data_IF_402648480739
#
_entry.id   IF_402648480739
#
_cell.length_a   1.000
_cell.length_b   1.000
_cell.length_c   1.000
_cell.angle_alpha   90.00
_cell.angle_beta   90.00
_cell.angle_gamma   90.00
#
_symmetry.space_group_name_H-M   'P 1'
#
loop_
_entity.id
_entity.type
_entity.pdbx_description
1 polymer ?
#
# COMPACT_ATOMS: atom_id res chain seq x y z
N UNK A 1 10.41 14.97 6.54
CA UNK A 1 12.06 14.77 5.80
C UNK A 1 10.97 13.14 6.88
N UNK A 2 10.64 11.93 6.35
CA UNK A 2 10.30 10.91 6.83
C UNK A 2 11.71 9.80 7.48
N UNK A 3 12.42 9.98 6.87
CA UNK A 3 13.43 9.16 6.86
C UNK A 3 15.23 9.97 6.70
N UNK A 4 15.22 10.44 7.30
CA UNK A 4 16.93 11.10 7.58
C UNK A 4 18.02 9.79 7.50
N UNK A 5 18.80 9.70 6.20
CA UNK A 5 19.63 8.85 6.03
C UNK A 5 20.89 8.69 6.61
N UNK A 6 20.69 9.21 7.77
CA UNK A 6 22.02 9.66 8.95
C UNK A 6 22.06 8.44 10.17
N UNK A 7 23.23 8.19 10.50
CA UNK A 7 23.89 7.30 11.21
C UNK A 7 22.88 7.52 12.31
N UNK A 8 22.39 8.35 13.09
CA UNK A 8 21.08 8.48 13.88
C UNK A 8 19.56 8.06 13.66
N UNK A 9 19.59 7.48 12.58
CA UNK A 9 18.53 6.75 12.16
C UNK A 9 18.36 5.36 13.07
N UNK A 10 17.64 4.90 13.71
CA UNK A 10 17.38 3.41 14.38
C UNK A 10 16.15 3.25 14.50
N UNK A 11 15.51 2.39 14.03
CA UNK A 11 13.71 2.18 13.97
C UNK A 11 13.55 0.85 14.00
N UNK A 12 12.35 0.42 14.76
CA UNK A 12 11.19 -1.18 14.69
C UNK A 12 10.11 -0.93 13.80
N UNK A 13 10.35 -1.79 13.38
CA UNK A 13 8.87 -2.04 12.21
C UNK A 13 8.50 -3.28 12.71
N UNK A 14 7.31 -2.91 14.07
CA UNK A 14 6.15 -4.13 14.34
C UNK A 14 5.29 -4.39 13.18
N UNK A 15 5.28 -5.98 12.68
CA UNK A 15 4.41 -6.63 11.68
C UNK A 15 3.48 -7.74 12.60
N UNK A 16 2.38 -8.26 12.45
CA UNK A 16 1.58 -8.83 13.42
C UNK A 16 2.38 -10.27 12.88
N UNK A 17 3.10 -10.73 11.92
CA UNK A 17 3.10 -12.49 12.07
C UNK A 17 4.56 -12.33 11.77
N UNK A 18 5.08 -13.45 11.76
CA UNK A 18 6.07 -14.06 11.69
C UNK A 18 6.67 -14.12 9.74
N UNK A 19 5.82 -14.58 9.00
CA UNK A 19 5.84 -14.59 7.72
C UNK A 19 6.42 -13.08 6.89
N UNK A 20 5.14 -12.05 7.73
CA UNK A 20 5.17 -10.74 7.23
C UNK A 20 6.17 -9.61 7.69
N UNK A 21 6.87 -10.65 8.74
CA UNK A 21 8.37 -10.13 9.49
C UNK A 21 9.09 -9.88 8.60
N UNK A 22 9.39 -11.12 8.14
CA UNK A 22 10.10 -11.69 6.79
C UNK A 22 10.35 -11.13 5.77
N UNK A 23 9.17 -11.49 5.15
CA UNK A 23 8.60 -10.47 3.82
C UNK A 23 9.07 -9.36 3.73
N UNK A 24 8.87 -8.15 5.00
CA UNK A 24 9.03 -6.97 5.15
C UNK A 24 10.42 -6.78 4.98
N UNK A 25 10.91 -7.69 6.14
CA UNK A 25 12.95 -7.05 6.20
C UNK A 25 13.20 -7.86 5.00
N UNK A 26 13.19 -8.48 4.34
CA UNK A 26 13.59 -9.10 2.85
C UNK A 26 13.49 -8.02 1.80
N UNK A 27 11.80 -7.23 1.94
CA UNK A 27 11.87 -6.34 0.93
C UNK A 27 12.75 -5.66 1.01
N UNK A 28 12.15 -4.47 2.41
CA UNK A 28 13.68 -3.80 2.63
C UNK A 28 15.59 -3.93 2.50
N UNK A 29 16.01 -5.08 2.55
CA UNK A 29 17.11 -5.65 2.48
C UNK A 29 17.18 -5.21 0.79
N UNK A 30 16.12 -6.10 0.04
CA UNK A 30 16.39 -6.03 -1.49
C UNK A 30 16.14 -4.60 -2.24
N UNK A 31 15.59 -3.52 -1.31
CA UNK A 31 15.21 -2.08 -1.41
C UNK A 31 16.84 -1.46 -0.89
N UNK A 32 17.76 -1.92 -0.46
CA UNK A 32 19.26 -1.73 0.10
C UNK A 32 18.96 -0.85 1.33
N UNK A 33 17.85 -1.22 1.86
CA UNK A 33 18.32 -0.41 3.66
C UNK A 33 18.67 -1.65 4.40
N UNK A 34 19.68 -0.86 5.46
CA UNK A 34 20.14 -2.26 6.33
C UNK A 34 18.66 -2.20 7.42
N UNK A 35 18.49 -3.65 6.78
CA UNK A 35 17.62 -4.32 7.67
C UNK A 35 17.60 -5.92 8.35
N UNK A 36 16.81 -6.24 9.47
CA UNK A 36 16.95 -7.66 9.57
C UNK A 36 15.57 -7.72 10.20
N UNK A 37 15.38 -9.47 10.42
CA UNK A 37 14.00 -9.61 11.05
C UNK A 37 14.18 -10.22 12.50
N UNK A 38 13.33 -10.25 13.04
CA UNK A 38 13.34 -10.84 14.58
C UNK A 38 12.03 -11.30 14.69
N UNK A 39 11.88 -13.14 14.44
CA UNK A 39 10.42 -13.56 14.98
C UNK A 39 10.52 -14.84 15.77
N UNK A 40 9.56 -15.83 16.24
CA UNK A 40 10.00 -16.52 16.62
C UNK A 40 10.39 -17.73 16.64
N UNK A 41 10.93 -17.81 14.53
CA UNK A 41 11.17 -19.11 14.04
C UNK A 41 12.68 -19.09 13.96
N UNK A 42 13.29 -17.57 14.53
CA UNK A 42 14.83 -17.69 15.00
C UNK A 42 15.36 -18.64 16.36
N UNK A 43 16.19 -19.19 15.94
CA UNK A 43 17.06 -19.94 17.04
C UNK A 43 17.75 -18.71 18.32
N UNK A 44 17.93 -18.83 19.33
CA UNK A 44 18.58 -18.25 20.13
C UNK A 44 19.94 -17.43 19.69
N UNK A 45 20.70 -18.04 19.08
CA UNK A 45 22.09 -17.36 18.57
C UNK A 45 21.84 -16.88 17.66
N UNK A 46 20.71 -17.05 16.49
CA UNK A 46 20.27 -16.05 15.72
C UNK A 46 19.94 -14.92 15.79
N UNK A 47 18.82 -15.12 16.94
CA UNK A 47 18.34 -13.92 17.36
C UNK A 47 19.16 -12.98 18.22
N UNK A 48 20.39 -13.43 18.89
CA UNK A 48 21.40 -12.66 20.02
C UNK A 48 22.48 -12.24 18.30
N UNK A 49 22.60 -12.68 17.41
CA UNK A 49 23.16 -11.91 16.18
C UNK A 49 22.69 -10.82 15.85
N UNK A 50 21.15 -11.02 15.43
CA UNK A 50 20.72 -10.12 15.06
C UNK A 50 20.42 -8.37 16.25
N UNK A 51 20.23 -9.01 16.88
CA UNK A 51 20.56 -7.80 18.13
C UNK A 51 21.64 -7.30 18.41
N UNK A 52 22.83 -8.32 18.60
CA UNK A 52 24.11 -7.10 18.43
C UNK A 52 24.62 -6.18 17.31
N UNK A 53 24.23 -6.95 15.89
CA UNK A 53 23.93 -6.22 14.72
C UNK A 53 23.67 -4.93 15.23
N UNK A 54 21.79 -4.59 15.75
CA UNK A 54 21.25 -3.53 15.93
C UNK A 54 21.77 -2.82 16.84
N UNK A 55 22.47 -3.14 17.78
CA UNK A 55 23.06 -2.21 19.47
C UNK A 55 24.25 -2.05 18.58
N UNK A 56 25.22 -2.47 17.25
CA UNK A 56 26.21 -1.84 17.35
C UNK A 56 26.02 -0.94 15.52
N UNK A 57 25.09 -0.55 16.00
CA UNK A 57 24.06 0.01 14.37
C UNK A 57 24.66 -0.36 13.14
N UNK A 58 24.82 -1.99 12.96
CA UNK A 58 25.09 -2.23 11.13
C UNK A 58 23.89 -2.60 11.07
N UNK A 59 22.68 -2.90 11.44
CA UNK A 59 21.15 -2.44 11.44
C UNK A 59 20.73 -1.27 11.84
N UNK A 60 19.42 -0.64 10.97
CA UNK A 60 19.34 0.44 11.09
C UNK A 60 17.58 0.65 11.89
N UNK A 61 17.06 -0.55 10.82
CA UNK A 61 15.79 -1.13 10.91
C UNK A 61 15.83 -2.49 11.44
N UNK A 62 15.25 -3.05 12.48
CA UNK A 62 14.57 -4.14 12.50
C UNK A 62 13.07 -3.99 12.50
N UNK A 63 12.82 -5.12 12.10
CA UNK A 63 11.41 -5.79 11.66
C UNK A 63 11.39 -6.77 12.66
N UNK A 64 9.97 -6.76 13.75
CA UNK A 64 9.77 -7.49 14.47
C UNK A 64 8.20 -8.04 14.81
N UNK A 65 8.24 -9.47 15.43
CA UNK A 65 6.60 -9.44 15.80
C UNK A 65 6.48 -8.83 17.41
N UNK A 66 5.81 -8.42 18.03
CA UNK A 66 5.59 -8.22 19.47
C UNK A 66 6.09 -9.10 20.32
N UNK A 67 5.66 -10.84 19.95
CA UNK A 67 6.73 -11.71 21.17
C UNK A 67 7.82 -11.49 20.85
N UNK A 68 8.22 -11.13 19.79
CA UNK A 68 10.23 -11.56 19.77
C UNK A 68 10.50 -10.29 20.08
N UNK A 69 9.89 -9.20 20.30
CA UNK A 69 10.47 -7.47 20.50
C UNK A 69 10.21 -7.73 21.98
N UNK A 70 9.45 -8.27 22.86
CA UNK A 70 9.17 -7.88 24.20
C UNK A 70 10.64 -9.18 24.93
N UNK A 71 10.85 -7.84 26.07
CA UNK A 71 11.78 -8.47 26.79
C UNK A 71 13.22 -8.08 26.25
N UNK A 72 13.12 -7.57 24.81
CA UNK A 72 14.60 -6.63 24.42
C UNK A 72 14.76 -5.22 25.14
N UNK A 73 15.70 -5.30 25.52
CA UNK A 73 16.50 -3.62 25.85
C UNK A 73 16.80 -2.94 24.54
N UNK A 74 15.31 -2.72 23.99
CA UNK A 74 16.02 -1.83 22.65
C UNK A 74 15.13 -0.50 22.97
N UNK A 75 16.06 0.59 23.23
CA UNK A 75 15.12 1.80 24.15
C UNK A 75 16.36 2.45 23.13
N UNK A 76 15.62 4.17 23.26
CA UNK A 76 16.50 5.31 22.29
C UNK A 76 16.32 5.12 20.95
N UNK A 77 15.32 4.81 20.27
CA UNK A 77 14.37 4.54 18.67
C UNK A 77 14.57 6.45 18.59
N UNK A 78 15.02 6.36 16.97
CA UNK A 78 14.23 7.65 16.96
C UNK A 78 12.64 7.63 16.29
N UNK A 79 12.72 6.37 15.30
CA UNK A 79 11.17 6.20 15.15
C UNK A 79 10.56 4.29 15.47
N UNK A 80 9.46 4.48 15.69
CA UNK A 80 8.66 3.16 15.68
C UNK A 80 7.29 2.80 14.39
N UNK A 81 7.55 2.50 13.63
CA UNK A 81 6.71 2.38 12.96
C UNK A 81 6.20 0.98 13.12
N UNK A 82 4.82 1.44 12.86
CA UNK A 82 3.88 0.26 13.18
C UNK A 82 3.48 0.11 11.67
N UNK A 83 3.74 -1.24 11.21
CA UNK A 83 3.13 -2.07 9.70
C UNK A 83 2.30 -2.44 9.68
N UNK A 84 1.68 -3.03 11.05
CA UNK A 84 0.34 -3.30 11.67
C UNK A 84 0.24 -2.74 12.82
N UNK A 85 -1.12 -1.83 12.90
CA UNK A 85 -1.89 -1.56 13.77
C UNK A 85 -1.84 -2.55 14.83
N UNK A 86 -1.78 -2.72 15.78
CA UNK A 86 -2.14 -3.67 17.02
C UNK A 86 -3.26 -3.72 17.25
N UNK A 87 -3.82 -5.36 18.16
CA UNK A 87 -6.00 -5.14 18.24
C UNK A 87 -5.75 -4.06 19.54
N UNK A 88 -4.80 -4.37 20.81
CA UNK A 88 -5.28 -3.45 22.10
C UNK A 88 -4.21 -2.15 21.94
N UNK A 89 -5.06 -1.50 22.43
CA UNK A 89 -4.13 -0.26 22.86
C UNK A 89 -3.10 0.17 23.26
N UNK A 90 -3.00 -0.81 24.70
CA UNK A 90 -1.94 -1.46 25.69
C UNK A 90 -0.78 -1.85 25.09
N UNK A 91 -0.65 -2.59 23.89
CA UNK A 91 0.28 -3.01 23.14
C UNK A 91 0.85 -2.20 22.09
N UNK A 92 -0.12 -1.27 21.68
CA UNK A 92 0.46 0.18 21.21
C UNK A 92 1.38 1.39 22.04
N UNK A 93 0.96 1.20 23.45
CA UNK A 93 1.74 1.82 24.17
C UNK A 93 3.26 1.76 24.31
N UNK A 94 2.97 0.13 24.44
CA UNK A 94 4.40 -0.37 24.46
C UNK A 94 5.14 -0.52 23.30
N UNK A 95 4.65 -0.84 22.33
CA UNK A 95 5.35 -0.45 20.94
C UNK A 95 6.13 1.37 20.51
N UNK A 96 5.12 2.58 21.05
CA UNK A 96 5.56 3.59 21.44
C UNK A 96 6.63 3.78 21.84
N UNK A 97 6.17 3.44 22.95
CA UNK A 97 7.02 3.97 24.30
C UNK A 97 8.82 3.01 24.21
N UNK A 98 8.92 2.45 22.77
CA UNK A 98 10.66 2.61 22.23
C UNK A 98 11.47 3.36 21.93
N UNK A 99 10.34 4.38 21.78
CA UNK A 99 11.00 5.85 21.23
C UNK A 99 10.45 7.14 22.22
N UNK A 100 11.20 8.35 22.49
CA UNK A 100 10.74 9.32 22.95
C UNK A 100 11.14 9.21 24.46
N UNK A 101 11.98 8.37 25.05
CA UNK A 101 12.51 8.49 26.43
C UNK A 101 13.66 9.44 27.04
N UNK A 102 13.63 9.64 27.92
CA UNK A 102 14.79 10.42 28.21
C UNK A 102 14.83 11.99 27.85
N UNK A 103 13.75 12.50 27.43
CA UNK A 103 13.32 13.33 27.02
C UNK A 103 13.51 14.03 25.61
N UNK A 104 13.98 12.97 25.16
CA UNK A 104 14.52 13.17 23.81
C UNK A 104 12.90 12.98 23.06
N UNK A 105 12.51 13.85 21.82
CA UNK A 105 11.52 13.60 21.03
C UNK A 105 12.12 12.57 19.84
N UNK A 106 10.89 11.46 19.49
CA UNK A 106 10.63 10.28 19.33
C UNK A 106 9.27 10.51 18.41
N UNK A 107 9.17 9.71 17.33
CA UNK A 107 8.51 9.63 15.66
C UNK A 107 7.43 8.01 16.23
N UNK A 108 6.36 8.16 16.73
CA UNK A 108 5.55 7.19 15.82
C UNK A 108 4.94 6.76 14.91
N UNK A 109 5.17 6.40 14.09
CA UNK A 109 4.32 5.86 12.89
C UNK A 109 3.46 4.71 12.99
N UNK A 110 2.66 5.01 11.95
CA UNK A 110 1.16 3.72 11.73
C UNK A 110 0.31 3.85 10.73
N UNK A 111 0.66 3.10 9.70
CA UNK A 111 0.66 2.56 8.31
C UNK A 111 -1.21 1.83 8.92
N UNK A 112 -2.10 2.18 8.23
CA UNK A 112 -3.67 2.08 8.88
C UNK A 112 -4.30 1.49 6.93
N UNK A 113 -5.22 0.85 7.01
CA UNK A 113 -6.35 0.72 6.18
C UNK A 113 -7.66 1.45 6.78
N UNK A 114 -8.52 2.27 5.91
CA UNK A 114 -9.22 3.23 6.19
C UNK A 114 -9.93 2.59 6.77
N UNK A 115 -10.27 0.80 6.83
CA UNK A 115 -11.27 0.47 8.09
C UNK A 115 -10.94 0.33 9.46
N UNK A 116 -9.79 0.80 9.68
CA UNK A 116 -9.18 0.90 11.02
C UNK A 116 -8.98 2.44 11.64
N UNK A 117 -9.43 3.35 11.03
CA UNK A 117 -9.89 4.68 11.16
C UNK A 117 -10.53 4.62 13.01
N UNK A 118 -11.27 3.55 12.98
CA UNK A 118 -11.73 3.37 14.61
C UNK A 118 -10.89 3.68 15.64
N UNK A 119 -10.03 2.65 15.52
CA UNK A 119 -8.79 2.12 16.30
C UNK A 119 -8.03 3.35 16.41
N UNK A 120 -7.23 3.90 15.35
CA UNK A 120 -7.12 5.28 16.00
C UNK A 120 -7.62 5.67 17.12
N UNK A 121 -9.04 6.54 16.51
CA UNK A 121 -9.60 7.62 16.91
C UNK A 121 -9.80 6.47 19.13
N UNK A 122 -9.97 5.48 19.14
CA UNK A 122 -9.42 5.00 20.57
C UNK A 122 -8.72 5.16 21.28
N UNK A 123 -7.16 4.87 20.76
CA UNK A 123 -5.77 4.76 20.54
C UNK A 123 -5.83 6.64 21.39
N UNK A 124 -6.19 7.65 20.41
CA UNK A 124 -5.98 8.82 20.81
C UNK A 124 -6.66 8.99 21.76
N UNK A 125 -8.21 8.72 21.99
CA UNK A 125 -8.54 8.74 23.34
C UNK A 125 -7.85 8.69 24.28
N UNK A 126 -7.45 7.37 24.43
CA UNK A 126 -6.47 6.64 25.75
C UNK A 126 -5.34 7.38 25.72
N UNK A 127 -4.30 7.81 25.08
CA UNK A 127 -3.23 8.89 24.83
C UNK A 127 -3.32 10.10 24.77
N UNK A 128 -4.65 10.59 25.28
CA UNK A 128 -5.17 11.56 25.46
C UNK A 128 -4.06 12.55 23.87
N UNK A 129 -4.13 12.38 22.97
CA UNK A 129 -2.86 12.81 21.67
C UNK A 129 -3.49 12.36 20.11
N UNK A 130 -3.66 13.39 19.51
CA UNK A 130 -3.96 13.51 18.46
C UNK A 130 -3.06 12.73 17.33
N UNK A 131 -3.16 11.84 16.20
CA UNK A 131 -2.35 11.38 15.36
C UNK A 131 -2.56 13.03 14.15
N UNK A 132 -1.24 13.11 13.89
CA UNK A 132 -1.16 13.61 12.19
C UNK A 132 -1.16 12.66 11.55
N UNK A 133 -2.31 12.87 10.44
CA UNK A 133 -2.93 12.00 8.83
C UNK A 133 -1.46 12.36 8.14
N UNK A 134 -1.17 11.46 7.65
CA UNK A 134 0.17 12.24 5.98
C UNK A 134 -0.25 11.63 5.26
N UNK A 135 0.16 11.71 3.91
CA UNK A 135 -0.08 11.21 2.86
C UNK A 135 0.77 10.17 2.30
N UNK A 136 0.54 8.95 1.91
CA UNK A 136 1.97 8.06 1.65
C UNK A 136 2.22 8.64 0.15
N UNK A 137 3.59 9.10 0.14
CA UNK A 137 4.00 9.64 -0.90
C UNK A 137 4.24 9.12 -2.32
N UNK A 138 3.64 9.43 -3.29
CA UNK A 138 3.65 8.35 -4.60
C UNK A 138 5.05 7.95 -4.94
N UNK A 139 5.25 7.14 -5.84
CA UNK A 139 6.04 6.97 -6.49
C UNK A 139 7.43 7.60 -7.38
N UNK A 140 6.71 8.91 -7.86
CA UNK A 140 7.67 9.75 -8.44
C UNK A 140 8.25 10.59 -7.30
N UNK A 141 7.46 10.86 -6.46
CA UNK A 141 8.11 11.93 -5.20
C UNK A 141 9.18 10.89 -4.28
N UNK A 142 8.98 9.39 -4.46
CA UNK A 142 10.39 8.95 -3.78
C UNK A 142 11.19 8.15 -4.94
N UNK A 143 10.86 8.58 -5.51
CA UNK A 143 12.32 8.22 -6.94
C UNK A 143 13.01 9.60 -6.66
N UNK A 144 11.95 10.51 -6.88
CA UNK A 144 13.04 12.44 -6.42
C UNK A 144 13.57 12.56 -5.23
N UNK A 145 13.42 11.60 -4.38
CA UNK A 145 14.03 12.00 -2.82
C UNK A 145 15.16 10.94 -2.84
N UNK A 146 14.61 9.70 -3.54
CA UNK A 146 15.83 8.50 -3.69
C UNK A 146 17.01 9.39 -4.44
N UNK A 147 16.38 10.25 -5.48
CA UNK A 147 17.72 10.81 -6.57
C UNK A 147 18.46 12.58 -5.81
N UNK A 148 18.03 12.87 -5.31
CA UNK A 148 18.12 13.69 -4.69
C UNK A 148 19.23 13.64 -3.33
N UNK A 149 19.13 12.02 -2.71
CA UNK A 149 19.52 11.68 -1.39
C UNK A 149 20.92 10.78 -2.17
N UNK A 150 20.68 10.19 -3.10
CA UNK A 150 22.21 9.72 -3.99
C UNK A 150 23.21 10.93 -4.13
N UNK A 151 22.72 12.41 -4.98
CA UNK A 151 23.77 13.33 -5.10
C UNK A 151 24.09 13.45 -3.74
N UNK A 152 23.61 14.17 -2.62
CA UNK A 152 24.28 14.00 -1.37
C UNK A 152 25.46 12.83 -0.92
N UNK A 153 25.08 11.89 -1.01
CA UNK A 153 25.97 10.85 -0.64
C UNK A 153 27.17 10.86 -1.95
N UNK A 154 26.98 10.95 -3.25
CA UNK A 154 28.02 11.47 -3.90
C UNK A 154 28.69 12.49 -3.77
N UNK A 155 28.49 13.62 -2.84
CA UNK A 155 28.97 15.30 -2.46
C UNK A 155 30.18 14.71 -1.22
N UNK A 156 29.36 13.37 -0.24
CA UNK A 156 29.92 13.24 1.24
C UNK A 156 30.76 12.00 0.61
N UNK A 157 31.07 11.41 -0.66
CA UNK A 157 31.81 9.54 -0.38
C UNK A 157 33.33 10.29 -0.40
N UNK A 158 34.06 9.90 0.29
CA UNK A 158 35.72 9.64 0.34
C UNK A 158 35.79 8.67 -0.83
N UNK A 159 36.75 9.57 -1.33
CA UNK A 159 36.76 8.75 -2.57
C UNK A 159 38.80 8.26 -2.02
N UNK A 160 38.65 6.35 -2.39
CA UNK A 160 39.61 5.96 -2.10
C UNK A 160 41.04 5.72 -3.19
N UNK A 161 41.48 6.50 -2.95
CA UNK A 161 42.90 7.13 -4.48
C UNK A 161 43.15 5.57 -4.78
N UNK A 162 43.92 5.14 -3.87
CA UNK A 162 44.60 3.68 -3.51
C UNK A 162 43.96 2.62 -4.55
N UNK A 163 42.55 2.39 -4.42
CA UNK A 163 42.12 1.94 -5.10
C UNK A 163 41.35 1.91 -6.48
N UNK A 164 41.09 3.49 -6.72
CA UNK A 164 40.45 3.69 -8.17
C UNK A 164 41.96 4.14 -9.31
N UNK A 165 43.16 4.63 -8.59
CA UNK A 165 43.77 5.44 -9.55
C UNK A 165 43.93 4.45 -10.88
N UNK A 166 43.98 3.03 -10.37
CA UNK A 166 45.06 2.05 -11.30
C UNK A 166 44.00 2.05 -12.34
N UNK A 167 42.35 2.40 -12.29
CA UNK A 167 41.56 2.18 -13.63
C UNK A 167 41.33 3.64 -14.00
N UNK A 168 41.45 4.79 -13.63
CA UNK A 168 41.31 6.05 -13.99
C UNK A 168 41.80 6.33 -15.57
N UNK A 169 42.61 6.00 -15.82
CA UNK A 169 43.57 6.34 -16.96
C UNK A 169 42.86 5.67 -17.85
N UNK A 170 42.29 4.73 -17.63
CA UNK A 170 41.30 3.93 -18.67
C UNK A 170 40.04 4.43 -18.92
N UNK A 171 39.02 4.82 -17.86
CA UNK A 171 37.94 4.99 -17.62
C UNK A 171 38.00 6.55 -18.44
N UNK A 172 39.12 7.80 -18.12
CA UNK A 172 39.08 8.82 -18.88
C UNK A 172 39.12 9.02 -20.37
N UNK A 173 40.12 7.91 -20.37
CA UNK A 173 40.35 7.48 -22.01
C UNK A 173 39.04 7.36 -22.85
N UNK A 174 38.51 6.38 -22.04
CA UNK A 174 36.92 5.99 -22.65
C UNK A 174 35.62 6.90 -22.74
N UNK A 175 35.55 7.75 -21.32
CA UNK A 175 34.72 8.63 -21.25
C UNK A 175 35.28 10.21 -22.15
N UNK A 176 36.34 10.38 -22.52
CA UNK A 176 36.77 11.29 -23.26
C UNK A 176 36.18 12.10 -24.07
N UNK A 177 35.24 11.37 -24.80
CA UNK A 177 33.70 12.29 -25.47
C UNK A 177 32.67 13.00 -25.13
N UNK A 178 32.77 12.48 -23.94
CA UNK A 178 31.49 13.53 -23.10
C UNK A 178 32.10 14.27 -21.98
N UNK A 179 31.23 15.43 -22.78
CA UNK A 179 31.29 16.45 -21.76
C UNK A 179 31.19 16.21 -20.29
N UNK A 180 31.07 17.03 -18.93
CA UNK A 180 30.82 16.81 -17.82
C UNK A 180 29.34 17.04 -17.63
N UNK A 181 28.44 17.86 -18.44
CA UNK A 181 27.00 17.89 -18.31
C UNK A 181 26.49 16.39 -18.74
N UNK A 182 27.13 16.02 -19.85
CA UNK A 182 26.34 14.68 -20.61
C UNK A 182 26.87 13.48 -19.43
N UNK A 183 28.02 13.69 -19.07
CA UNK A 183 28.40 12.39 -18.18
C UNK A 183 27.61 12.33 -16.59
N UNK A 184 27.23 13.55 -16.53
CA UNK A 184 26.23 13.47 -15.40
C UNK A 184 24.74 13.38 -15.15
N UNK A 185 24.40 13.63 -16.84
CA UNK A 185 22.83 12.90 -16.91
C UNK A 185 22.74 11.51 -17.38
N UNK A 186 24.06 10.81 -17.96
CA UNK A 186 24.18 9.52 -18.10
C UNK A 186 24.44 9.20 -16.32
N UNK A 187 24.92 9.52 -15.60
CA UNK A 187 25.19 8.84 -14.60
C UNK A 187 23.62 8.94 -13.84
N UNK A 188 23.28 10.15 -14.02
CA UNK A 188 21.78 10.35 -13.35
C UNK A 188 20.85 9.02 -13.50
N UNK A 189 20.71 9.34 -15.04
CA UNK A 189 19.95 8.10 -15.88
C UNK A 189 19.94 6.45 -15.38
N UNK A 190 21.14 6.26 -14.88
CA UNK A 190 21.48 4.85 -14.20
C UNK A 190 21.07 4.51 -13.45
N UNK A 191 21.01 5.85 -12.74
CA UNK A 191 19.84 5.46 -10.98
C UNK A 191 18.71 5.61 -10.91
N UNK A 192 18.08 6.37 -11.85
CA UNK A 192 17.05 7.20 -11.47
C UNK A 192 15.85 6.08 -12.42
N UNK A 193 16.82 5.62 -13.41
CA UNK A 193 15.91 4.76 -14.78
C UNK A 193 15.63 3.69 -13.85
N UNK A 194 16.71 3.14 -13.00
CA UNK A 194 16.30 1.71 -12.29
C UNK A 194 15.01 2.34 -10.97
N UNK A 195 15.08 3.64 -10.43
CA UNK A 195 13.71 3.60 -9.34
C UNK A 195 12.75 4.43 -9.84
N UNK A 196 12.59 4.85 -11.20
CA UNK A 196 11.39 5.14 -12.27
C UNK A 196 10.87 3.37 -12.45
N UNK A 197 11.40 1.98 -13.37
CA UNK A 197 10.37 0.93 -13.52
C UNK A 197 10.79 0.17 -12.25
N UNK A 198 11.18 0.53 -11.20
CA UNK A 198 10.39 0.24 -9.57
C UNK A 198 9.19 0.23 -9.43
N UNK A 199 9.33 1.40 -9.43
CA UNK A 199 7.77 2.58 -9.00
C UNK A 199 6.56 3.08 -10.49
N UNK A 200 6.94 2.46 -11.46
CA UNK A 200 6.42 2.96 -12.78
C UNK A 200 4.89 2.47 -12.95
N UNK A 201 4.78 1.33 -12.11
CA UNK A 201 3.44 0.30 -11.96
C UNK A 201 2.94 0.62 -10.42
N UNK A 202 3.54 1.47 -9.66
CA UNK A 202 2.82 1.62 -8.29
C UNK A 202 1.57 2.00 -8.40
N UNK A 203 0.61 1.62 -8.02
CA UNK A 203 -0.96 2.44 -7.52
C UNK A 203 -0.78 3.38 -6.36
N UNK A 204 -1.45 4.43 -6.25
CA UNK A 204 -1.61 5.36 -5.54
C UNK A 204 -2.34 4.76 -4.58
N UNK A 205 -1.67 4.52 -3.07
CA UNK A 205 -2.38 4.17 -1.97
C UNK A 205 -2.88 4.59 -1.21
N UNK A 206 -2.97 6.33 -1.49
CA UNK A 206 -3.88 6.87 -0.82
C UNK A 206 -4.93 6.66 -0.45
N UNK A 207 -5.90 6.90 0.13
CA UNK A 207 -7.50 6.79 0.37
C UNK A 207 -7.95 8.28 0.24
N UNK A 208 -8.37 8.49 -1.25
CA UNK A 208 -9.24 9.63 -1.57
C UNK A 208 -10.52 9.35 -1.31
N UNK A 209 -10.74 10.08 -0.09
CA UNK A 209 -12.15 10.21 0.57
C UNK A 209 -12.91 10.56 -0.83
N UNK A 210 -13.75 9.51 -1.87
CA UNK A 210 -15.27 10.21 -2.36
C UNK A 210 -15.67 10.94 -1.19
N UNK A 211 -16.06 12.50 -2.03
CA UNK A 211 -16.56 13.54 -1.78
C UNK A 211 -18.14 12.45 -1.22
N UNK A 212 -18.29 12.32 -0.27
CA UNK A 212 -20.28 11.92 -0.02
C UNK A 212 -20.60 13.62 0.73
N UNK A 213 -19.75 14.43 -0.28
CA UNK A 213 -20.52 15.69 0.32
C UNK A 213 -22.48 15.61 0.30
N UNK A 214 -22.63 15.86 0.99
CA UNK A 214 -23.86 16.40 1.46
C UNK A 214 -25.23 16.23 0.64
N UNK A 215 -25.63 15.35 1.15
CA UNK A 215 -26.60 15.23 1.17
C UNK A 215 -27.77 14.95 2.57
N UNK A 216 -27.41 15.67 3.47
CA UNK A 216 -28.33 16.20 4.37
C UNK A 216 -28.69 17.45 5.10
N UNK A 217 -29.05 18.03 4.46
CA UNK A 217 -30.22 19.22 4.43
C UNK A 217 -30.91 19.58 3.41
N UNK A 218 -31.93 19.17 3.91
CA UNK A 218 -33.30 20.20 3.15
C UNK A 218 -34.05 19.04 2.35
N UNK A 219 -35.22 18.72 2.52
CA UNK A 219 -36.36 17.95 2.24
C UNK A 219 -37.12 19.61 1.90
N UNK A 220 -37.15 20.07 1.22
CA UNK A 220 -38.11 20.90 0.25
C UNK A 220 -37.43 21.71 -0.81
N UNK A 221 -37.45 21.09 -1.94
CA UNK A 221 -38.35 22.01 -2.81
C UNK A 221 -38.15 21.01 -4.51
N UNK A 222 -39.07 20.99 -4.65
CA UNK A 222 -39.35 20.53 -6.13
C UNK A 222 -38.96 21.44 -7.41
N UNK A 223 -37.78 20.67 -8.14
CA UNK A 223 -37.27 21.44 -9.03
C UNK A 223 -36.49 20.99 -10.09
N UNK A 224 -36.94 21.05 -11.07
CA UNK A 224 -35.23 19.72 -12.43
C UNK A 224 -34.55 20.49 -12.00
N UNK A 225 -33.42 19.63 -12.75
CA UNK A 225 -32.26 20.27 -13.21
C UNK A 225 -31.45 18.74 -13.44
N UNK A 226 -31.38 18.55 -14.73
CA UNK A 226 -30.25 17.17 -15.32
C UNK A 226 -28.81 17.91 -15.27
N UNK A 227 -27.87 17.09 -14.74
CA UNK A 227 -26.84 16.67 -14.77
C UNK A 227 -26.39 15.47 -14.75
N UNK A 228 -26.27 15.14 -15.92
CA UNK A 228 -25.14 13.66 -15.90
C UNK A 228 -24.31 13.09 -15.35
N UNK A 229 -25.11 12.23 -14.57
CA UNK A 229 -24.08 10.87 -13.78
C UNK A 229 -25.04 9.45 -14.12
N UNK A 230 -24.37 9.00 -15.40
CA UNK A 230 -25.00 7.85 -16.08
C UNK A 230 -25.20 6.73 -14.84
N UNK A 231 -26.65 6.83 -14.40
CA UNK A 231 -27.26 5.78 -13.23
C UNK A 231 -26.80 4.66 -14.19
N UNK A 232 -26.36 3.68 -13.30
CA UNK A 232 -26.13 2.47 -13.42
C UNK A 232 -26.78 1.10 -13.14
N UNK A 233 -27.50 0.17 -14.11
CA UNK A 233 -28.49 -0.65 -13.80
C UNK A 233 -27.89 -1.84 -13.08
N UNK A 234 -28.00 -2.58 -13.01
CA UNK A 234 -28.19 -4.19 -12.19
C UNK A 234 -28.79 -5.13 -12.66
N UNK A 235 -27.63 -5.83 -13.44
CA UNK A 235 -27.64 -7.04 -14.60
C UNK A 235 -27.88 -8.17 -13.91
N UNK A 236 -28.70 -9.29 -14.46
CA UNK A 236 -27.96 -11.07 -13.86
C UNK A 236 -28.36 -11.77 -15.01
N UNK A 237 -27.17 -12.46 -14.82
CA UNK A 237 -26.92 -13.73 -15.67
C UNK A 237 -27.27 -15.15 -15.19
N UNK A 238 -27.67 -15.79 -15.82
CA UNK A 238 -27.68 -17.32 -15.34
C UNK A 238 -26.51 -18.05 -15.28
N UNK A 239 -25.17 -17.24 -15.26
CA UNK A 239 -23.80 -18.04 -14.89
C UNK A 239 -23.21 -18.29 -14.03
N UNK A 240 -23.23 -18.67 -13.04
CA UNK A 240 -22.09 -18.67 -11.91
C UNK A 240 -20.83 -19.58 -11.40
N UNK A 241 -20.69 -19.55 -10.30
CA UNK A 241 -19.16 -20.72 -10.20
C UNK A 241 -19.48 -21.84 -10.27
N UNK A 242 -20.80 -21.96 -10.43
CA UNK A 242 -20.47 -23.83 -10.75
C UNK A 242 -20.09 -24.20 -12.18
N UNK A 243 -20.52 -23.04 -13.29
CA UNK A 243 -20.07 -22.63 -14.58
C UNK A 243 -18.75 -22.36 -15.18
N UNK A 244 -17.65 -22.05 -13.88
CA UNK A 244 -16.98 -21.66 -13.88
C UNK A 244 -16.74 -20.22 -13.98
N UNK A 245 -17.79 -19.35 -13.73
CA UNK A 245 -17.40 -18.30 -13.87
C UNK A 245 -16.60 -17.03 -12.59
N UNK A 246 -15.84 -16.30 -13.34
CA UNK A 246 -15.33 -15.56 -12.09
C UNK A 246 -14.79 -13.88 -13.18
N UNK A 247 -14.79 -13.32 -12.94
CA UNK A 247 -15.14 -11.60 -12.65
C UNK A 247 -14.51 -11.53 -14.38
N UNK A 248 -12.88 -12.09 -14.07
CA UNK A 248 -12.48 -11.74 -15.71
C UNK A 248 -13.13 -12.95 -16.84
N UNK A 249 -13.62 -13.31 -16.45
CA UNK A 249 -13.89 -14.39 -17.52
C UNK A 249 -15.62 -13.87 -17.67
N UNK A 250 -16.60 -13.55 -17.40
CA UNK A 250 -17.46 -12.53 -17.20
C UNK A 250 -17.18 -11.62 -18.00
N UNK A 251 -16.07 -10.81 -17.72
CA UNK A 251 -15.82 -9.41 -18.55
C UNK A 251 -15.67 -9.81 -20.24
N UNK A 252 -14.43 -11.47 -20.05
CA UNK A 252 -14.51 -11.97 -21.36
C UNK A 252 -15.98 -12.00 -22.59
N UNK A 253 -16.62 -13.01 -21.56
CA UNK A 253 -18.21 -13.45 -22.21
C UNK A 253 -18.88 -11.94 -23.01
N UNK A 254 -18.96 -11.14 -22.37
CA UNK A 254 -19.13 -9.71 -22.24
C UNK A 254 -18.88 -9.36 -23.39
N UNK A 255 -17.50 -9.43 -23.31
CA UNK A 255 -16.86 -8.18 -25.00
C UNK A 255 -16.87 -9.38 -25.82
N UNK A 256 -16.59 -10.39 -25.91
CA UNK A 256 -17.24 -11.75 -26.84
C UNK A 256 -18.45 -11.49 -27.65
N UNK A 257 -19.30 -11.24 -27.04
CA UNK A 257 -21.09 -11.44 -27.15
C UNK A 257 -21.71 -9.94 -27.63
N UNK A 258 -20.89 -8.75 -27.08
CA UNK A 258 -21.34 -7.16 -27.77
C UNK A 258 -20.31 -6.82 -28.49
N UNK A 259 -18.89 -7.43 -28.70
CA UNK A 259 -18.18 -6.99 -29.97
C UNK A 259 -17.75 -5.65 -29.53
N UNK A 260 -17.75 -4.92 -28.68
CA UNK A 260 -17.66 -3.75 -28.27
C UNK A 260 -16.65 -3.76 -27.00
N UNK A 261 -15.71 -3.01 -26.86
CA UNK A 261 -14.47 -3.27 -26.01
C UNK A 261 -14.85 -2.13 -24.97
N UNK A 262 -15.83 -1.13 -25.69
CA UNK A 262 -15.79 0.53 -24.76
C UNK A 262 -17.29 -0.02 -23.53
N UNK A 263 -17.82 -0.80 -23.47
CA UNK A 263 -18.35 -1.37 -22.35
C UNK A 263 -17.93 -1.29 -20.85
N UNK A 264 -18.65 -0.56 -20.25
CA UNK A 264 -18.06 -0.42 -18.93
C UNK A 264 -19.01 -1.26 -18.11
N UNK A 265 -18.21 -2.00 -17.24
CA UNK A 265 -19.13 -3.05 -16.31
C UNK A 265 -18.30 -2.71 -15.11
N UNK A 266 -19.55 -2.07 -14.09
CA UNK A 266 -19.07 -1.96 -12.58
C UNK A 266 -19.18 -3.11 -11.95
N UNK A 267 -19.19 -3.21 -10.76
CA UNK A 267 -19.64 -3.70 -9.70
C UNK A 267 -19.75 -5.30 -10.25
N UNK A 268 -19.15 -6.53 -9.99
CA UNK A 268 -19.30 -7.80 -10.11
C UNK A 268 -19.78 -8.68 -9.32
N UNK A 269 -20.50 -9.03 -8.73
CA UNK A 269 -20.78 -10.45 -7.56
C UNK A 269 -21.17 -11.92 -8.22
N UNK A 270 -20.19 -12.83 -8.35
CA UNK A 270 -20.38 -14.33 -8.61
C UNK A 270 -20.99 -14.73 -7.40
N UNK A 271 -22.33 -15.31 -7.71
CA UNK A 271 -22.78 -16.47 -6.73
C UNK A 271 -23.09 -18.18 -7.41
N UNK A 272 -23.12 -19.22 -6.65
CA UNK A 272 -23.06 -19.93 -7.47
C UNK A 272 -23.97 -20.79 -8.55
N UNK A 273 -24.63 -19.69 -8.86
CA UNK A 273 -25.86 -20.18 -10.10
C UNK A 273 -26.03 -19.02 -11.10
N UNK A 274 -25.63 -17.35 -10.23
CA UNK A 274 -25.66 -16.17 -11.04
C UNK A 274 -24.66 -15.37 -10.92
N UNK A 275 -24.88 -14.51 -11.78
CA UNK A 275 -23.43 -13.71 -11.65
C UNK A 275 -24.24 -12.27 -11.69
N UNK A 276 -24.49 -11.11 -10.89
CA UNK A 276 -24.87 -9.69 -11.05
C UNK A 276 -23.85 -8.82 -11.14
N UNK A 277 -24.08 -8.18 -12.41
CA UNK A 277 -22.72 -7.01 -12.75
C UNK A 277 -23.60 -5.75 -12.99
N UNK A 278 -23.05 -4.58 -12.74
CA UNK A 278 -23.50 -3.38 -13.42
C UNK A 278 -22.72 -2.73 -14.50
N UNK A 279 -24.39 -2.45 -15.04
CA UNK A 279 -23.63 -1.51 -16.80
C UNK A 279 -24.46 0.38 -16.86
N UNK A 280 -23.97 0.69 -17.11
CA UNK A 280 -24.65 2.53 -17.66
C UNK A 280 -25.42 1.94 -18.15
N UNK A 281 -26.72 3.44 -17.97
CA UNK A 281 -27.90 3.02 -19.10
C UNK A 281 -27.74 3.25 -20.00
N UNK A 282 -26.87 3.85 -20.33
CA UNK A 282 -27.19 4.55 -21.96
C UNK A 282 -25.97 2.97 -22.66
N UNK A 283 -26.43 2.15 -21.73
CA UNK A 283 -25.12 1.16 -22.61
C UNK A 283 -25.71 0.03 -22.46
N UNK A 284 -26.38 -0.25 -21.83
CA UNK A 284 -27.86 -1.64 -21.35
C UNK A 284 -28.64 -1.97 -22.39
N UNK A 285 -29.20 -1.17 -23.37
CA UNK A 285 -29.73 -1.55 -24.09
C UNK A 285 -28.69 -2.53 -25.41
N UNK A 286 -27.55 -1.93 -25.59
CA UNK A 286 -26.63 -2.63 -26.33
C UNK A 286 -25.98 -3.94 -25.96
N UNK A 287 -26.45 -4.32 -24.56
CA UNK A 287 -25.67 -5.73 -23.67
C UNK A 287 -27.22 -6.83 -23.71
N UNK A 288 -28.23 -6.27 -23.63
CA UNK A 288 -29.38 -6.87 -23.72
C UNK A 288 -29.74 -7.51 -24.51
N UNK A 289 -29.95 -6.50 -25.91
CA UNK A 289 -29.64 -6.93 -27.40
C UNK A 289 -28.92 -7.73 -27.90
N UNK A 290 -27.41 -8.12 -27.57
CA UNK A 290 -26.48 -8.86 -27.65
C UNK A 290 -26.58 -10.39 -26.83
N UNK A 291 -27.15 -10.11 -26.09
CA UNK A 291 -27.43 -11.20 -25.45
C UNK A 291 -28.70 -12.17 -25.50
N UNK A 292 -29.77 -11.00 -26.37
CA UNK A 292 -31.33 -11.80 -26.46
C UNK A 292 -30.45 -12.93 -27.62
N UNK A 293 -30.35 -13.08 -28.50
CA UNK A 293 -29.56 -13.75 -29.38
C UNK A 293 -28.39 -15.24 -28.84
N UNK A 294 -28.20 -15.35 -27.62
CA UNK A 294 -27.61 -16.54 -27.42
C UNK A 294 -28.66 -17.86 -26.15
N UNK A 295 -28.82 -18.30 -27.01
CA UNK A 295 -29.41 -19.98 -26.75
C UNK A 295 -29.15 -20.51 -25.33
N UNK A 296 -28.08 -20.19 -24.25
CA UNK A 296 -27.98 -21.04 -23.37
C UNK A 296 -27.58 -19.68 -22.34
N UNK A 297 -27.64 -18.51 -22.72
CA UNK A 297 -27.30 -17.53 -21.64
C UNK A 297 -28.48 -16.05 -21.64
N UNK A 298 -28.88 -16.77 -19.94
CA UNK A 298 -30.46 -15.96 -19.76
C UNK A 298 -29.60 -15.05 -19.03
N UNK A 299 -29.85 -13.30 -19.82
CA UNK A 299 -29.77 -11.96 -18.84
C UNK A 299 -30.95 -11.40 -18.97
N UNK A 300 -30.89 -11.09 -17.50
CA UNK A 300 -32.09 -10.03 -17.31
C UNK A 300 -31.87 -9.01 -16.30
N UNK A 301 -32.80 -8.15 -15.98
CA UNK A 301 -32.52 -6.66 -15.39
C UNK A 301 -33.00 -7.76 -13.65
N UNK A 302 -31.56 -6.93 -12.87
CA UNK A 302 -32.21 -7.56 -11.13
C UNK A 302 -33.01 -6.42 -10.76
N UNK A 303 -33.95 -6.92 -9.86
CA UNK A 303 -34.61 -6.54 -9.27
C UNK A 303 -34.15 -6.74 -8.44
N UNK A 304 -34.17 -5.08 -7.58
CA UNK A 304 -33.75 -4.79 -6.13
C UNK A 304 -34.64 -5.65 -5.43
N UNK A 305 -33.99 -6.65 -4.42
CA UNK A 305 -34.68 -7.67 -3.12
C UNK A 305 -34.35 -6.46 -2.00
N UNK A 306 -35.78 -5.72 -1.51
CA UNK A 306 -36.08 -5.14 -0.21
C UNK A 306 -35.29 -6.13 0.56
N UNK A 307 -34.21 -5.54 1.60
CA UNK A 307 -33.57 -6.34 2.45
C UNK A 307 -34.82 -6.85 3.60
N UNK A 308 -34.72 -8.52 3.47
CA UNK A 308 -34.91 -9.67 4.58
C UNK A 308 -34.59 -9.20 6.09
N UNK A 309 -35.18 -8.51 7.06
CA UNK A 309 -34.58 -8.26 8.13
C UNK A 309 -34.91 -9.60 9.57
N UNK A 310 -34.15 -10.78 8.82
CA UNK A 310 -34.55 -11.63 10.22
C UNK A 310 -34.93 -11.28 11.57
N UNK A 311 -36.33 -11.16 12.23
CA UNK A 311 -36.62 -11.08 12.99
C UNK A 311 -36.26 -12.48 13.96
N UNK A 312 -34.82 -12.35 15.11
CA UNK A 312 -34.85 -13.41 15.97
C UNK A 312 -35.89 -13.51 17.20
N UNK A 313 -36.98 -14.15 16.56
CA UNK A 313 -38.19 -14.50 17.92
C UNK A 313 -37.64 -15.25 18.65
N UNK A 314 -37.40 -14.65 20.04
CA UNK A 314 -37.45 -15.30 21.41
C UNK A 314 -38.10 -16.85 21.58
N UNK A 315 -37.96 -17.68 21.88
CA UNK A 315 -39.24 -18.20 22.29
C UNK A 315 -38.08 -19.40 23.66
N UNK A 316 -38.51 -18.82 24.64
CA UNK A 316 -38.92 -20.05 26.00
C UNK A 316 -36.92 -20.93 26.14
#
# INVERSE_FOLDING_TARGET
>A
TLFPYTTLFRSIVFCRTRQETKEVADHLMKDGYNADALHGDLSQAQRDTVMQKFRIRNIQLLVATDVAARGLDVSDLTHVINYNLPDDVEIYTHRSGRTGRANKKGVSVSIIHSKEKFKIKDIERMLRKNFEQQQIPNGLEVCKKQLFHMIDKMQQVEVNEEQISPYMDQIMKQLEYLDKSELLKRFVSLEFNRFLDYYKDAEDLNYHERERNSERGDRNDRGEKKGRRGDKMRLKINLGTREGINPSRLLGIINDIVGDKTITVGDIEVTNKFTFFDVFTDQMDKVINAFAGQKDIELGVARESKGYSESSGKRR
#
